data_IF_681356435619
#
_entry.id   IF_681356435619
#
_cell.length_a   1.000
_cell.length_b   1.000
_cell.length_c   1.000
_cell.angle_alpha   90.00
_cell.angle_beta   90.00
_cell.angle_gamma   90.00
#
_symmetry.space_group_name_H-M   'P 1'
#
loop_
_entity.id
_entity.type
_entity.pdbx_description
1 polymer ?
#
# COMPACT_ATOMS: atom_id res chain seq x y z
N UNK A 1 6.30 -22.02 -4.10
CA UNK A 1 7.71 -21.65 -4.43
C UNK A 1 8.08 -20.42 -3.35
N UNK A 2 9.12 -19.75 -2.87
CA UNK A 2 9.40 -18.65 -2.09
C UNK A 2 9.89 -17.24 -2.91
N UNK A 3 8.97 -16.44 -2.90
CA UNK A 3 9.55 -15.15 -3.48
C UNK A 3 10.09 -13.90 -2.29
N UNK A 4 10.74 -13.17 -2.53
CA UNK A 4 11.40 -11.84 -1.91
C UNK A 4 11.40 -10.37 -2.50
N UNK A 5 10.19 -10.05 -2.05
CA UNK A 5 10.47 -8.12 -2.01
C UNK A 5 10.51 -6.96 -1.11
N UNK A 6 12.00 -6.64 -0.83
CA UNK A 6 12.64 -6.02 0.44
C UNK A 6 13.00 -5.11 -0.41
N UNK A 7 12.47 -4.02 -0.75
CA UNK A 7 13.05 -2.65 -1.39
C UNK A 7 11.99 -2.26 -2.25
N UNK A 8 12.51 -0.59 -2.08
CA UNK A 8 12.01 0.74 -3.02
C UNK A 8 10.59 0.19 -4.07
N UNK A 9 9.53 0.52 -4.01
CA UNK A 9 8.55 0.46 -5.28
C UNK A 9 9.17 1.37 -6.06
N UNK A 10 9.28 1.13 -7.58
CA UNK A 10 9.60 1.50 -8.55
C UNK A 10 9.25 1.00 -9.99
N UNK A 11 9.06 1.33 -10.76
CA UNK A 11 8.52 0.75 -12.29
C UNK A 11 9.57 -0.69 -12.71
N UNK A 12 10.69 -0.21 -12.32
CA UNK A 12 11.91 -1.55 -12.71
C UNK A 12 11.77 -2.70 -11.50
N UNK A 13 11.97 -2.12 -10.50
CA UNK A 13 11.61 -3.29 -9.18
C UNK A 13 10.59 -3.97 -9.65
N UNK A 14 9.25 -3.64 -9.53
CA UNK A 14 8.20 -3.84 -10.00
C UNK A 14 7.98 -4.75 -10.93
N UNK A 15 8.74 -4.49 -12.51
CA UNK A 15 8.80 -5.53 -13.51
C UNK A 15 9.52 -6.54 -13.47
N UNK A 16 10.21 -6.78 -12.49
CA UNK A 16 11.45 -7.49 -11.83
C UNK A 16 10.67 -8.72 -11.25
N UNK A 17 9.72 -7.80 -10.32
CA UNK A 17 9.11 -8.77 -9.25
C UNK A 17 7.78 -9.99 -10.25
N UNK A 18 7.28 -8.95 -10.96
CA UNK A 18 6.37 -9.69 -12.29
C UNK A 18 6.85 -10.77 -12.76
N UNK A 19 7.62 -10.20 -13.72
CA UNK A 19 8.51 -11.23 -14.19
C UNK A 19 9.05 -12.55 -13.76
N UNK A 20 9.39 -12.71 -12.70
CA UNK A 20 10.00 -13.71 -11.67
C UNK A 20 8.38 -14.59 -11.29
N UNK A 21 7.45 -13.81 -11.06
CA UNK A 21 6.09 -14.37 -10.36
C UNK A 21 5.58 -15.34 -12.05
N UNK A 22 5.48 -14.66 -12.94
CA UNK A 22 5.09 -15.06 -14.13
C UNK A 22 5.66 -16.44 -14.31
N UNK A 23 6.94 -16.81 -14.46
CA UNK A 23 7.49 -17.56 -14.80
C UNK A 23 7.64 -18.58 -13.50
N UNK A 24 7.01 -18.75 -12.55
CA UNK A 24 6.21 -19.34 -10.96
C UNK A 24 5.10 -20.39 -11.70
N UNK A 25 5.30 -21.69 -11.34
CA UNK A 25 4.38 -22.87 -11.70
C UNK A 25 4.18 -22.64 -9.98
N UNK A 26 2.79 -23.23 -9.97
CA UNK A 26 2.00 -24.15 -8.67
C UNK A 26 2.12 -22.71 -7.72
N UNK A 27 1.39 -22.99 -6.55
CA UNK A 27 1.43 -21.72 -4.97
C UNK A 27 2.96 -21.03 -5.10
N UNK A 28 2.55 -19.38 -4.70
CA UNK A 28 4.04 -19.08 -4.54
C UNK A 28 3.37 -18.09 -3.02
N UNK A 29 4.45 -18.38 -2.67
CA UNK A 29 4.53 -17.26 -1.67
C UNK A 29 5.28 -16.21 -1.46
N UNK A 30 4.87 -14.81 -1.04
CA UNK A 30 5.59 -13.78 -1.23
C UNK A 30 5.60 -13.51 0.08
N UNK A 31 7.21 -13.10 0.37
CA UNK A 31 7.88 -12.29 1.43
C UNK A 31 7.90 -10.78 1.08
N UNK A 32 6.83 -9.48 1.34
CA UNK A 32 6.69 -8.43 1.33
C UNK A 32 7.05 -7.19 1.91
N UNK A 33 8.26 -6.68 2.22
CA UNK A 33 8.45 -5.60 2.90
C UNK A 33 9.00 -3.92 1.96
N UNK A 34 8.72 -3.13 2.21
CA UNK A 34 9.10 -1.76 1.41
C UNK A 34 9.06 -0.42 1.94
N UNK A 35 9.59 0.71 2.13
CA UNK A 35 9.55 1.98 2.65
C UNK A 35 8.42 2.66 1.70
N UNK A 36 8.06 1.85 0.74
CA UNK A 36 7.01 2.76 -0.21
C UNK A 36 7.75 2.82 -1.76
N UNK A 37 7.43 4.05 -2.27
CA UNK A 37 8.19 4.40 -3.67
C UNK A 37 6.97 4.36 -4.48
N UNK A 38 6.62 4.70 -5.72
CA UNK A 38 5.65 5.05 -6.46
C UNK A 38 4.26 4.26 -6.51
N UNK A 39 3.10 4.94 -5.92
CA UNK A 39 1.66 4.41 -6.30
C UNK A 39 1.51 3.30 -7.29
N UNK A 40 2.11 4.69 -8.47
CA UNK A 40 1.09 3.81 -10.10
C UNK A 40 2.16 2.83 -10.69
N UNK A 41 3.25 2.60 -9.67
CA UNK A 41 4.03 1.09 -10.13
C UNK A 41 3.19 0.36 -9.01
N UNK A 42 3.01 0.65 -7.71
CA UNK A 42 2.04 -0.44 -6.81
C UNK A 42 0.80 -0.46 -7.55
N UNK A 43 -0.18 0.23 -8.01
CA UNK A 43 -1.21 0.06 -8.39
C UNK A 43 -1.38 -0.96 -9.50
N UNK A 44 -0.35 -0.81 -10.47
CA UNK A 44 -0.27 -2.34 -11.56
C UNK A 44 0.14 -3.97 -10.71
N UNK A 45 1.51 -3.27 -9.80
CA UNK A 45 1.03 -4.68 -9.13
C UNK A 45 0.27 -5.32 -8.27
N UNK A 46 -0.65 -4.56 -7.93
CA UNK A 46 -1.87 -5.02 -6.97
C UNK A 46 -2.83 -5.58 -8.40
N UNK A 47 -2.88 -5.27 -9.11
CA UNK A 47 -3.56 -5.65 -10.71
C UNK A 47 -2.95 -7.02 -10.84
N UNK A 48 -1.46 -7.14 -10.85
CA UNK A 48 -0.99 -8.03 -11.18
C UNK A 48 -0.92 -9.30 -10.06
N UNK A 49 -0.78 -8.97 -8.92
CA UNK A 49 -1.18 -9.44 -7.77
C UNK A 49 -2.51 -10.46 -7.78
N UNK A 50 -3.71 -9.42 -8.06
CA UNK A 50 -5.07 -10.04 -8.12
C UNK A 50 -5.20 -10.83 -9.27
N UNK A 51 -4.65 -10.62 -10.37
CA UNK A 51 -4.55 -11.41 -11.54
C UNK A 51 -4.24 -13.32 -11.14
N UNK A 52 -3.80 -12.98 -10.06
CA UNK A 52 -2.63 -14.54 -9.83
C UNK A 52 -3.36 -14.97 -8.03
N UNK A 53 -4.68 -14.24 -7.89
CA UNK A 53 -4.69 -14.20 -5.86
C UNK A 53 -4.88 -15.29 -5.93
N UNK A 54 -5.21 -16.65 -6.52
CA UNK A 54 -6.36 -18.16 -6.41
C UNK A 54 -4.74 -19.12 -6.29
N UNK A 55 -3.57 -18.24 -6.51
CA UNK A 55 -2.41 -18.99 -6.08
C UNK A 55 -1.37 -18.52 -4.86
N UNK A 56 -1.31 -17.09 -5.26
CA UNK A 56 -0.82 -16.10 -4.25
C UNK A 56 -0.85 -15.94 -2.86
N UNK A 57 -0.16 -16.53 -2.10
CA UNK A 57 -0.07 -15.97 -0.67
C UNK A 57 0.63 -14.93 -0.04
N UNK A 58 0.41 -13.63 0.41
CA UNK A 58 1.76 -12.43 0.79
C UNK A 58 1.76 -12.50 1.80
N UNK A 59 3.23 -12.82 2.33
CA UNK A 59 3.18 -12.45 4.13
C UNK A 59 4.07 -10.99 4.28
N UNK A 60 3.60 -10.47 4.77
CA UNK A 60 4.04 -8.68 5.44
C UNK A 60 5.32 -8.99 6.94
N UNK A 61 6.37 -8.33 5.81
CA UNK A 61 7.52 -8.77 7.22
C UNK A 61 7.98 -7.19 7.15
N UNK A 62 8.85 -7.02 8.06
CA UNK A 62 9.53 -5.73 8.69
C UNK A 62 8.82 -4.78 8.84
N UNK A 63 8.88 -3.98 7.56
CA UNK A 63 8.21 -2.78 7.43
C UNK A 63 7.25 -2.59 6.32
N UNK A 64 5.87 -2.25 5.96
CA UNK A 64 5.14 -1.70 5.05
C UNK A 64 4.77 -0.50 5.24
N UNK A 65 5.07 0.74 4.61
CA UNK A 65 4.86 1.83 4.62
C UNK A 65 4.35 2.77 3.26
N UNK A 66 3.18 3.77 3.31
CA UNK A 66 3.06 4.22 2.06
C UNK A 66 2.37 3.61 1.18
N UNK A 67 2.46 3.41 -0.17
CA UNK A 67 2.40 2.91 -0.97
C UNK A 67 2.21 1.18 -1.15
N UNK A 68 3.18 0.94 -0.13
CA UNK A 68 2.97 -0.40 0.25
C UNK A 68 1.60 -1.39 0.80
N UNK A 69 1.13 -0.16 1.93
CA UNK A 69 -0.34 -0.36 2.24
C UNK A 69 -0.99 -0.88 1.59
N UNK A 70 -1.22 -0.40 0.25
CA UNK A 70 -2.15 -0.75 -0.68
C UNK A 70 -2.66 -2.16 -0.88
N UNK A 71 -1.64 -2.75 -0.46
CA UNK A 71 -1.81 -4.63 -0.50
C UNK A 71 -2.96 -5.26 0.39
N UNK A 72 -2.84 -4.11 1.63
CA UNK A 72 -3.95 -4.48 2.83
C UNK A 72 -5.08 -3.87 2.53
N UNK A 73 -5.62 -3.21 1.63
CA UNK A 73 -6.80 -2.65 1.20
C UNK A 73 -7.44 -3.10 -0.51
N UNK A 74 -6.56 -3.30 -1.18
CA UNK A 74 -6.87 -3.48 -2.68
C UNK A 74 -6.49 -5.06 -3.17
N UNK A 75 -5.33 -5.96 -2.29
CA UNK A 75 -5.13 -7.09 -2.92
C UNK A 75 -6.30 -7.90 -2.19
N UNK A 76 -7.25 -8.74 -2.98
CA UNK A 76 -8.11 -9.39 -2.99
C UNK A 76 -7.70 -11.40 -2.27
N UNK A 77 -6.80 -11.16 -2.17
CA UNK A 77 -6.16 -12.81 -2.19
C UNK A 77 -5.64 -13.01 -0.58
N UNK A 78 -5.02 -13.97 -0.28
CA UNK A 78 -4.52 -14.46 0.96
C UNK A 78 -3.33 -13.48 1.74
N UNK A 79 -3.36 -12.67 2.88
CA UNK A 79 -2.60 -12.41 3.03
C UNK A 79 -2.23 -12.83 4.68
N UNK A 80 -1.10 -13.12 5.07
CA UNK A 80 -0.58 -13.12 6.42
C UNK A 80 0.63 -11.97 7.07
N UNK A 81 0.21 -12.12 8.49
CA UNK A 81 1.38 -11.18 9.20
C UNK A 81 2.45 -12.05 9.69
N UNK A 82 3.51 -12.12 9.58
CA UNK A 82 4.79 -12.44 10.22
C UNK A 82 4.22 -11.74 11.34
N UNK A 83 3.93 -12.07 12.18
CA UNK A 83 4.13 -11.41 13.85
C UNK A 83 5.17 -10.82 14.29
N UNK A 84 6.31 -12.25 14.04
CA UNK A 84 7.85 -11.93 14.40
C UNK A 84 8.30 -11.13 14.24
N UNK A 85 8.56 -10.91 12.90
CA UNK A 85 9.59 -9.67 12.40
C UNK A 85 8.87 -8.62 11.29
N UNK A 86 7.57 -8.50 11.13
CA UNK A 86 6.69 -7.60 11.12
C UNK A 86 6.83 -6.56 11.97
N UNK A 87 7.20 -4.99 12.03
CA UNK A 87 7.64 -4.06 12.69
C UNK A 87 6.88 -3.15 12.63
N UNK A 88 6.44 -2.69 11.47
CA UNK A 88 5.15 -1.50 11.85
C UNK A 88 4.73 -1.45 10.38
N UNK A 89 3.56 -0.78 9.81
CA UNK A 89 2.72 -0.53 9.15
C UNK A 89 2.44 1.20 9.22
N UNK A 90 3.09 1.90 8.15
CA UNK A 90 2.64 3.47 7.97
C UNK A 90 1.71 3.59 6.92
N UNK A 91 0.70 4.23 7.22
CA UNK A 91 -0.22 5.12 6.36
C UNK A 91 -0.18 6.13 6.09
N UNK A 92 -0.18 6.90 5.09
CA UNK A 92 -0.42 8.33 4.80
C UNK A 92 -1.34 8.94 3.66
N UNK A 93 -2.25 10.11 3.62
CA UNK A 93 -2.82 10.27 2.79
C UNK A 93 -1.87 10.84 1.20
N UNK A 94 -2.56 10.58 0.21
CA UNK A 94 -2.19 11.96 -0.88
C UNK A 94 -2.09 12.68 -0.56
N UNK A 95 -0.73 13.78 -0.65
CA UNK A 95 -1.22 15.42 -0.17
C UNK A 95 -0.16 15.98 -1.13
N UNK A 96 -0.44 16.53 -2.13
CA UNK A 96 0.15 17.43 -3.22
C UNK A 96 0.69 18.74 -2.78
N UNK A 97 -0.42 19.24 -1.72
CA UNK A 97 0.22 20.35 -0.87
C UNK A 97 1.35 20.45 -0.89
N UNK A 98 1.99 19.26 -0.01
CA UNK A 98 3.62 19.38 0.05
C UNK A 98 4.66 19.44 -1.06
N UNK A 99 3.99 18.80 -2.22
CA UNK A 99 4.33 19.42 -3.62
C UNK A 99 4.93 20.78 -4.04
N UNK A 100 5.94 21.43 -3.96
CA UNK A 100 5.99 22.41 -4.33
C UNK A 100 5.74 22.53 -5.96
N UNK A 101 4.55 22.85 -5.98
CA UNK A 101 4.17 22.69 -7.50
C UNK A 101 5.17 24.38 -7.82
N UNK A 102 5.67 23.65 -9.10
CA UNK A 102 6.21 25.08 -9.82
C UNK A 102 5.11 26.10 -9.90
N UNK A 103 5.92 27.59 -9.54
CA UNK A 103 5.25 28.43 -9.65
C UNK A 103 4.44 29.00 -10.99
N UNK A 104 4.65 28.11 -12.11
CA UNK A 104 3.95 28.30 -13.20
C UNK A 104 2.49 27.36 -13.55
N UNK A 105 2.43 26.32 -12.41
CA UNK A 105 0.81 25.86 -12.60
C UNK A 105 -0.10 26.99 -12.15
N UNK A 106 -0.97 26.02 -13.22
CA UNK A 106 -2.21 27.17 -13.41
C UNK A 106 -3.05 27.13 -12.07
N UNK A 107 -3.40 27.91 -11.46
CA UNK A 107 -3.97 28.06 -9.92
C UNK A 107 -5.33 26.82 -10.18
N UNK A 108 -6.08 26.90 -11.01
CA UNK A 108 -7.54 26.16 -12.01
C UNK A 108 -6.80 24.58 -11.58
N UNK A 109 -5.57 24.12 -12.15
CA UNK A 109 -5.51 22.40 -12.06
C UNK A 109 -5.18 22.15 -10.74
N UNK A 110 -4.33 23.33 -9.85
CA UNK A 110 -3.64 23.05 -9.00
C UNK A 110 -5.23 22.73 -7.76
N UNK A 111 -6.06 23.77 -7.61
CA UNK A 111 -7.48 23.20 -7.41
C UNK A 111 -8.28 22.57 -7.54
N UNK A 112 -8.11 21.65 -8.40
CA UNK A 112 -8.63 20.59 -9.14
C UNK A 112 -7.78 18.97 -8.69
N UNK A 113 -6.42 19.47 -9.10
CA UNK A 113 -5.87 18.43 -8.41
C UNK A 113 -5.72 17.73 -6.76
N UNK A 114 -6.39 18.82 -5.76
CA UNK A 114 -6.68 18.99 -4.77
C UNK A 114 -7.60 18.35 -4.09
N UNK A 115 -8.96 18.66 -5.23
CA UNK A 115 -10.06 18.04 -4.90
C UNK A 115 -9.87 16.63 -5.01
N UNK A 116 -9.09 15.87 -6.27
CA UNK A 116 -9.25 15.04 -6.94
C UNK A 116 -8.75 14.05 -5.50
N UNK A 117 -7.13 14.27 -5.01
CA UNK A 117 -6.71 13.84 -3.88
C UNK A 117 -7.65 13.61 -2.59
N UNK A 118 -8.48 14.76 -2.02
CA UNK A 118 -9.51 14.59 -1.26
C UNK A 118 -10.37 13.53 -1.49
N UNK A 119 -10.98 13.36 -2.74
CA UNK A 119 -11.37 12.21 -3.02
C UNK A 119 -11.26 10.89 -3.11
N UNK A 120 -9.63 10.73 -3.10
CA UNK A 120 -9.44 9.38 -3.68
C UNK A 120 -8.87 8.95 -1.81
N UNK A 121 -8.31 9.96 -1.03
CA UNK A 121 -8.31 9.81 0.50
C UNK A 121 -9.56 9.39 1.24
N UNK A 122 -10.95 9.75 0.95
CA UNK A 122 -11.91 8.90 1.37
C UNK A 122 -11.72 8.19 0.68
N UNK A 123 -12.31 7.62 -0.31
CA UNK A 123 -12.40 6.03 -0.66
C UNK A 123 -11.23 5.60 -0.14
N UNK A 124 -9.90 5.49 -0.16
CA UNK A 124 -8.97 4.64 0.51
C UNK A 124 -9.27 4.38 2.33
N UNK A 125 -10.13 5.76 2.94
CA UNK A 125 -10.49 5.39 4.27
C UNK A 125 -11.38 4.79 4.31
N UNK A 126 -12.40 4.58 3.25
CA UNK A 126 -13.61 3.77 3.19
C UNK A 126 -12.87 2.34 3.39
N UNK A 127 -12.31 1.93 2.61
CA UNK A 127 -11.39 0.77 2.26
C UNK A 127 -10.58 0.25 3.86
N UNK A 128 -9.87 1.46 4.45
CA UNK A 128 -9.34 1.09 5.31
C UNK A 128 -10.02 0.68 6.18
N UNK A 129 -11.08 1.33 6.60
CA UNK A 129 -12.50 1.42 7.73
C UNK A 129 -12.48 -0.19 7.64
N UNK A 130 -13.14 -1.00 6.72
CA UNK A 130 -13.82 -1.92 6.60
C UNK A 130 -12.85 -3.26 6.79
N UNK A 131 -11.59 -2.57 6.74
CA UNK A 131 -10.83 -3.86 7.17
C UNK A 131 -9.79 -4.00 8.79
N UNK A 132 -11.10 -2.63 9.42
CA UNK A 132 -10.29 -2.35 10.64
C UNK A 132 -9.14 -2.27 10.74
N UNK A 133 -8.20 -1.44 9.67
CA UNK A 133 -6.63 -1.60 9.97
C UNK A 133 -6.22 -0.34 10.96
N UNK A 134 -7.32 0.76 10.57
CA UNK A 134 -7.13 2.11 11.53
C UNK A 134 -8.28 2.40 12.44
N UNK A 135 -7.45 2.58 14.05
CA UNK A 135 -9.24 3.26 14.81
C UNK A 135 -9.62 4.47 14.03
N UNK A 136 -10.87 4.90 14.74
CA UNK A 136 -11.72 5.95 14.25
C UNK A 136 -10.47 7.14 14.34
N UNK A 137 -10.04 7.53 15.74
CA UNK A 137 -8.93 8.48 15.81
C UNK A 137 -7.65 8.30 14.42
N UNK A 138 -7.45 7.54 14.62
CA UNK A 138 -6.13 7.36 13.74
C UNK A 138 -6.87 7.63 12.00
N UNK A 139 -7.78 6.90 11.87
CA UNK A 139 -8.39 7.18 10.28
C UNK A 139 -8.61 9.40 10.26
N UNK A 140 -9.05 9.70 11.09
CA UNK A 140 -9.27 10.97 11.77
C UNK A 140 -8.13 11.99 10.91
N UNK A 141 -6.48 11.35 11.75
CA UNK A 141 -5.26 11.95 11.45
C UNK A 141 -4.96 11.64 9.99
N UNK A 142 -5.14 10.75 9.78
CA UNK A 142 -4.88 10.04 7.98
C UNK A 142 -5.71 11.10 7.25
N UNK A 143 -6.78 11.41 7.59
CA UNK A 143 -7.71 12.64 6.74
C UNK A 143 -6.95 13.70 6.74
N UNK A 144 -6.77 14.30 7.56
CA UNK A 144 -6.11 15.58 7.88
C UNK A 144 -4.58 15.54 7.53
N UNK A 145 -3.93 14.37 6.82
CA UNK A 145 -2.85 14.59 6.12
C UNK A 145 -1.41 13.96 6.91
N UNK A 146 -2.23 13.51 8.40
CA UNK A 146 -0.87 13.04 8.95
C UNK A 146 -0.16 11.43 8.70
N UNK A 147 0.99 11.44 8.94
CA UNK A 147 1.82 10.43 9.28
C UNK A 147 0.38 9.10 10.35
N UNK A 148 0.38 7.95 10.05
CA UNK A 148 -0.02 6.95 10.81
C UNK A 148 0.86 6.22 11.11
N UNK A 149 1.53 5.42 11.97
CA UNK A 149 1.89 4.46 12.24
C UNK A 149 1.41 3.31 13.26
N UNK A 150 1.37 2.43 12.43
CA UNK A 150 0.79 0.74 13.20
C UNK A 150 1.55 -0.02 14.02
N UNK A 151 1.63 -0.29 14.99
CA UNK A 151 2.57 -1.55 15.73
C UNK A 151 1.89 -2.70 15.87
N UNK A 152 2.36 -4.39 15.98
CA UNK A 152 2.17 -5.33 16.35
C UNK A 152 0.94 -5.39 17.25
N UNK A 153 0.69 -4.94 18.46
CA UNK A 153 -0.70 -4.80 18.98
C UNK A 153 -1.74 -4.43 18.24
N UNK A 154 -1.47 -3.80 17.56
CA UNK A 154 -3.13 -3.31 16.75
C UNK A 154 -3.04 -4.11 15.25
N UNK A 155 -2.00 -5.12 15.08
CA UNK A 155 -2.56 -5.87 13.66
C UNK A 155 -3.30 -7.62 13.92
N UNK A 156 -3.38 -7.82 15.46
CA UNK A 156 -4.51 -8.99 15.50
C UNK A 156 -5.64 -8.46 15.78
N UNK A 157 -6.11 -7.36 15.29
CA UNK A 157 -7.29 -6.36 14.79
C UNK A 157 -8.16 -6.32 13.85
N UNK A 158 -7.05 -6.73 12.63
CA UNK A 158 -7.40 -6.15 11.29
C UNK A 158 -8.11 -7.46 10.86
N UNK A 159 -8.81 -7.13 9.71
CA UNK A 159 -9.86 -8.32 9.10
C UNK A 159 -8.93 -8.33 7.54
N UNK A 160 -7.97 -9.14 7.48
CA UNK A 160 -7.52 -9.31 6.19
C UNK A 160 -7.90 -10.29 5.10
#
# INVERSE_FOLDING_TARGET
MHYYFKQEISTESVNNLVEKLEQAEGEINLYFSTNGGDSTAMSFLISFFNSVADRLTITLTNDVWSAGTQILYEYKGKIKLDLDELDSVLFHSADRETYNFRKDSNICDTKMLIKQDKEYNLKVAEKIKQKKLLTDKQLKDFLKGKDVVVYKEQFKNWEL
#
